data_IF_033250548711
#
_entry.id   IF_033250548711
#
_cell.length_a   1.000
_cell.length_b   1.000
_cell.length_c   1.000
_cell.angle_alpha   90.00
_cell.angle_beta   90.00
_cell.angle_gamma   90.00
#
_symmetry.space_group_name_H-M   'P 1'
#
loop_
_entity.id
_entity.type
_entity.pdbx_description
1 polymer ?
#
# COMPACT_ATOMS: atom_id res chain seq x y z
N UNK A 1 -19.09 -17.31 -9.36
CA UNK A 1 -18.92 -15.89 -10.36
C UNK A 1 -17.24 -15.32 -9.49
N UNK A 2 -16.66 -14.28 -10.55
CA UNK A 2 -15.71 -13.71 -10.13
C UNK A 2 -16.23 -12.38 -10.00
N UNK A 3 -16.58 -11.83 -8.47
CA UNK A 3 -16.91 -10.70 -8.50
C UNK A 3 -16.33 -9.58 -9.20
N UNK A 4 -16.99 -8.63 -10.01
CA UNK A 4 -16.51 -7.89 -10.80
C UNK A 4 -16.43 -6.23 -10.02
N UNK A 5 -14.51 -6.23 -10.03
CA UNK A 5 -14.17 -5.31 -9.29
C UNK A 5 -14.25 -3.98 -10.14
N UNK A 6 -15.42 -3.44 -9.17
CA UNK A 6 -15.89 -1.41 -9.05
C UNK A 6 -14.75 -0.89 -9.29
N UNK A 7 -13.54 -0.97 -8.22
CA UNK A 7 -12.59 -0.24 -8.16
C UNK A 7 -11.31 -0.75 -8.90
N UNK A 8 -10.24 -0.01 -9.56
CA UNK A 8 -9.08 -0.38 -9.96
C UNK A 8 -7.88 -1.07 -9.29
N UNK A 9 -7.24 -2.15 -9.19
CA UNK A 9 -6.13 -2.50 -8.47
C UNK A 9 -5.28 -1.22 -8.22
N UNK A 10 -4.94 -1.68 -6.56
CA UNK A 10 -3.77 -0.69 -6.27
C UNK A 10 -2.53 -0.53 -7.33
N UNK A 11 -1.21 0.46 -7.98
CA UNK A 11 -1.05 0.30 -8.67
C UNK A 11 0.37 -0.40 -8.04
N UNK A 12 1.22 -1.22 -8.40
CA UNK A 12 1.95 -1.58 -8.24
C UNK A 12 3.64 -0.90 -8.63
N UNK A 13 4.12 -0.11 -7.58
CA UNK A 13 5.45 0.63 -7.50
C UNK A 13 6.47 -1.02 -7.88
N UNK A 14 7.15 -1.16 -9.04
CA UNK A 14 8.52 -1.73 -8.92
C UNK A 14 9.49 -1.42 -8.62
N UNK A 15 10.43 -2.21 -8.05
CA UNK A 15 12.01 -1.41 -7.82
C UNK A 15 12.42 -1.01 -8.69
N UNK A 16 13.03 0.40 -8.91
CA UNK A 16 13.65 0.92 -9.99
C UNK A 16 15.33 0.12 -10.20
N UNK A 17 16.05 -0.34 -9.01
CA UNK A 17 16.89 -1.23 -8.90
C UNK A 17 16.85 -2.77 -9.32
N UNK A 18 17.56 -3.09 -10.49
CA UNK A 18 17.54 -4.36 -11.13
C UNK A 18 17.97 -5.31 -10.11
N UNK A 19 17.20 -6.37 -10.32
CA UNK A 19 17.91 -7.59 -9.56
C UNK A 19 18.38 -8.51 -10.32
N UNK A 20 19.73 -9.28 -9.96
CA UNK A 20 20.72 -10.06 -10.42
C UNK A 20 20.64 -11.39 -9.22
N UNK A 21 20.98 -12.88 -9.77
CA UNK A 21 21.82 -13.97 -8.85
C UNK A 21 22.94 -13.46 -8.98
N UNK A 22 23.58 -14.03 -7.57
CA UNK A 22 24.83 -14.57 -7.82
C UNK A 22 25.28 -15.91 -7.12
N UNK A 23 26.13 -16.28 -7.78
CA UNK A 23 26.46 -17.91 -7.21
C UNK A 23 27.29 -17.63 -5.99
N UNK A 24 26.97 -18.72 -4.84
CA UNK A 24 27.36 -18.37 -3.40
C UNK A 24 28.06 -19.92 -3.45
N UNK A 25 29.73 -19.87 -2.56
CA UNK A 25 30.36 -20.56 -2.42
C UNK A 25 29.29 -21.74 -1.92
N UNK A 26 29.20 -23.02 -2.14
CA UNK A 26 28.81 -24.16 -1.73
C UNK A 26 28.92 -24.20 -0.35
N UNK A 27 30.14 -24.38 0.11
CA UNK A 27 30.60 -24.44 2.00
C UNK A 27 30.00 -23.36 2.70
N UNK A 28 29.79 -22.39 2.09
CA UNK A 28 29.25 -20.99 2.67
C UNK A 28 27.94 -21.64 2.57
N UNK A 29 27.10 -21.56 1.61
CA UNK A 29 25.73 -22.21 1.68
C UNK A 29 25.10 -23.43 2.61
N UNK A 30 26.27 -24.12 2.59
CA UNK A 30 25.60 -25.31 3.57
C UNK A 30 25.86 -24.74 5.37
N UNK A 31 26.56 -24.01 4.95
CA UNK A 31 26.88 -23.55 6.66
C UNK A 31 26.08 -22.54 7.13
N UNK A 32 25.40 -21.94 6.18
CA UNK A 32 24.58 -21.00 6.49
C UNK A 32 23.26 -20.73 5.60
N UNK A 33 23.25 -21.67 4.32
CA UNK A 33 21.64 -21.55 3.64
C UNK A 33 20.39 -21.30 4.90
N UNK A 34 20.42 -22.34 5.27
CA UNK A 34 19.35 -22.44 6.06
C UNK A 34 18.62 -21.65 6.92
N UNK A 35 19.58 -21.18 7.63
CA UNK A 35 19.44 -19.43 8.68
C UNK A 35 19.10 -18.36 7.70
N UNK A 36 19.68 -18.52 6.45
CA UNK A 36 19.37 -17.29 5.08
C UNK A 36 18.27 -17.41 4.51
N UNK A 37 17.43 -18.57 4.71
CA UNK A 37 16.26 -19.84 4.15
C UNK A 37 16.95 -19.53 2.40
N UNK A 38 17.96 -19.74 2.04
CA UNK A 38 18.55 -20.39 0.34
C UNK A 38 17.72 -21.57 0.50
N UNK A 39 17.01 -21.54 -1.02
CA UNK A 39 17.04 -23.27 -1.45
C UNK A 39 18.17 -23.60 -2.91
N UNK A 40 18.68 -22.66 -3.20
CA UNK A 40 20.06 -23.56 -4.23
C UNK A 40 21.03 -22.23 -3.03
N UNK A 41 22.55 -22.65 -3.76
CA UNK A 41 23.79 -22.04 -3.52
C UNK A 41 23.53 -20.87 -4.50
N UNK A 42 22.75 -19.91 -4.64
CA UNK A 42 22.49 -19.08 -5.51
C UNK A 42 21.37 -17.87 -4.44
N UNK A 43 22.22 -16.76 -4.48
CA UNK A 43 21.61 -15.20 -3.91
C UNK A 43 20.91 -14.30 -4.84
N UNK A 44 19.29 -14.32 -4.57
CA UNK A 44 18.87 -13.28 -5.88
C UNK A 44 18.85 -11.84 -4.95
N UNK A 45 19.56 -10.70 -5.47
CA UNK A 45 19.63 -9.61 -4.80
C UNK A 45 19.54 -8.55 -5.54
N UNK A 46 18.82 -7.37 -4.83
CA UNK A 46 19.06 -6.24 -5.99
C UNK A 46 20.55 -5.81 -6.05
N UNK A 47 20.98 -4.73 -6.84
CA UNK A 47 22.02 -4.09 -7.08
C UNK A 47 21.77 -2.85 -7.20
N UNK A 48 22.91 -1.91 -6.85
CA UNK A 48 22.81 -0.52 -6.58
C UNK A 48 23.04 -0.03 -8.54
N UNK A 49 22.32 -0.67 -8.92
CA UNK A 49 21.79 -0.13 -10.91
C UNK A 49 20.65 -0.13 -11.20
N UNK A 50 20.16 0.97 -11.21
CA UNK A 50 18.77 1.49 -12.13
C UNK A 50 18.19 0.73 -13.29
N UNK A 51 17.08 0.25 -13.03
CA UNK A 51 17.05 -0.09 -14.88
C UNK A 51 16.89 1.24 -15.50
N UNK A 52 17.03 1.15 -16.77
CA UNK A 52 16.84 2.19 -17.81
C UNK A 52 15.93 2.68 -17.98
N UNK A 53 14.83 2.00 -17.14
CA UNK A 53 13.25 2.29 -18.14
C UNK A 53 12.71 3.06 -16.96
N UNK A 54 13.57 3.19 -15.25
CA UNK A 54 13.19 4.05 -14.37
C UNK A 54 14.23 5.25 -14.48
N UNK A 55 14.74 5.46 -15.19
CA UNK A 55 15.63 7.10 -15.14
C UNK A 55 14.44 8.26 -14.77
N UNK A 56 13.17 8.28 -14.85
CA UNK A 56 12.73 9.18 -14.89
C UNK A 56 11.51 9.69 -13.63
N UNK A 57 11.87 8.38 -12.77
CA UNK A 57 11.47 8.38 -10.93
C UNK A 57 12.60 9.51 -10.84
N UNK A 58 13.98 9.71 -10.99
CA UNK A 58 14.58 10.34 -10.46
C UNK A 58 14.98 12.25 -10.79
N UNK A 59 14.44 12.25 -12.02
CA UNK A 59 14.68 13.42 -12.39
C UNK A 59 13.17 14.22 -13.10
N UNK A 60 12.25 13.58 -13.22
CA UNK A 60 11.16 14.11 -13.58
C UNK A 60 10.22 15.01 -12.18
N UNK A 61 9.99 16.16 -12.87
CA UNK A 61 9.63 17.12 -11.78
C UNK A 61 8.19 16.85 -11.11
N UNK A 62 7.20 16.42 -11.53
CA UNK A 62 6.50 15.36 -11.31
C UNK A 62 6.56 14.46 -10.50
N UNK A 63 7.94 13.95 -10.15
CA UNK A 63 8.14 13.01 -9.19
C UNK A 63 7.99 13.66 -7.65
N UNK A 64 7.57 13.55 -6.54
CA UNK A 64 7.04 14.00 -5.25
C UNK A 64 7.26 13.02 -4.23
N UNK A 65 8.13 13.58 -3.14
CA UNK A 65 8.23 12.57 -2.19
C UNK A 65 7.56 13.00 -0.85
N UNK A 66 7.08 11.75 -0.33
CA UNK A 66 6.00 12.04 0.52
C UNK A 66 6.25 11.34 1.49
N UNK A 67 5.63 11.46 2.92
CA UNK A 67 5.86 10.67 4.73
C UNK A 67 4.96 9.54 3.90
N UNK A 68 5.93 8.37 3.72
CA UNK A 68 5.46 6.82 3.78
C UNK A 68 4.47 6.71 5.45
N UNK A 69 3.55 6.81 5.25
CA UNK A 69 2.64 6.57 6.53
C UNK A 69 2.48 4.72 6.58
N UNK A 70 2.77 4.10 7.55
CA UNK A 70 2.64 2.95 8.41
C UNK A 70 1.25 2.59 8.90
N UNK A 71 0.43 2.41 8.10
CA UNK A 71 -1.04 1.42 7.86
C UNK A 71 -1.56 0.50 6.59
N UNK A 72 -2.57 0.97 6.50
CA UNK A 72 -3.62 -0.26 5.50
C UNK A 72 -3.69 0.64 4.59
N UNK A 73 -3.43 0.61 3.46
CA UNK A 73 -3.92 0.32 1.80
C UNK A 73 -5.28 0.13 1.86
N UNK A 74 -6.20 1.83 1.71
CA UNK A 74 -8.00 1.66 1.65
C UNK A 74 -8.16 2.56 -0.04
N UNK A 75 -9.14 1.93 -0.75
CA UNK A 75 -9.56 2.73 -1.56
C UNK A 75 -10.98 2.65 -2.06
N UNK A 76 -11.62 4.04 -2.07
CA UNK A 76 -12.71 4.40 -1.89
C UNK A 76 -12.94 4.72 -3.75
N UNK A 77 -14.54 4.35 -3.91
CA UNK A 77 -15.05 4.86 -5.66
C UNK A 77 -16.58 5.50 -4.34
N UNK A 78 -16.58 7.11 -5.19
CA UNK A 78 -17.39 7.78 -4.85
C UNK A 78 -18.33 8.21 -6.03
N UNK A 79 -19.53 8.36 -5.38
CA UNK A 79 -20.15 8.83 -7.17
C UNK A 79 -21.67 9.62 -6.86
N UNK A 80 -21.48 11.19 -6.77
CA UNK A 80 -23.21 11.91 -6.39
C UNK A 80 -23.11 11.61 -4.63
N UNK A 81 -21.60 11.86 -4.26
CA UNK A 81 -21.72 11.88 -3.02
C UNK A 81 -21.96 11.29 -1.69
N UNK A 82 -22.30 9.57 -2.62
CA UNK A 82 -22.35 7.99 -2.48
C UNK A 82 -21.55 7.35 -2.60
N UNK A 83 -21.05 6.51 -1.32
CA UNK A 83 -20.00 5.65 -1.10
C UNK A 83 -20.25 4.52 -1.97
N UNK A 84 -19.62 4.44 -3.25
CA UNK A 84 -19.97 3.45 -4.40
C UNK A 84 -19.16 1.81 -4.05
N UNK A 85 -17.81 1.73 -3.28
CA UNK A 85 -17.21 0.78 -2.91
C UNK A 85 -16.06 0.90 -2.13
N UNK A 86 -15.78 0.33 -1.48
CA UNK A 86 -14.06 0.13 -0.60
C UNK A 86 -13.63 -1.32 -0.72
N UNK A 87 -12.83 -1.34 -0.81
CA UNK A 87 -11.40 -2.00 -0.51
C UNK A 87 -10.35 -2.12 0.07
N UNK A 88 -9.42 -2.40 1.09
CA UNK A 88 -7.99 -2.77 1.17
C UNK A 88 -7.09 -3.68 0.18
N UNK A 89 -5.71 -3.82 -0.25
CA UNK A 89 -5.13 -4.49 -1.01
C UNK A 89 -5.65 -5.56 -1.46
N UNK A 90 -5.90 -6.07 -0.52
CA UNK A 90 -6.39 -7.94 -1.33
C UNK A 90 -7.88 -7.93 -1.22
N UNK A 91 -8.99 -7.07 -0.83
CA UNK A 91 -10.46 -8.00 -0.34
C UNK A 91 -11.02 -6.43 -0.41
N UNK A 92 -12.23 -6.56 -1.36
CA UNK A 92 -13.68 -5.52 -1.59
C UNK A 92 -14.08 -5.96 0.18
N UNK A 93 -14.48 -4.39 0.88
CA UNK A 93 -14.90 -4.39 2.13
C UNK A 93 -16.92 -3.73 2.15
N UNK A 94 -17.41 -4.64 2.48
CA UNK A 94 -18.41 -3.78 2.75
C UNK A 94 -18.65 -3.11 4.00
N UNK A 95 -19.04 -1.45 3.61
CA UNK A 95 -19.12 -0.80 4.72
C UNK A 95 -20.54 -0.57 5.87
N UNK A 96 -21.40 -1.75 5.51
CA UNK A 96 -22.39 -1.90 6.23
C UNK A 96 -22.33 -3.50 7.10
N UNK A 97 -21.37 -3.95 6.83
CA UNK A 97 -21.29 -5.76 7.66
C UNK A 97 -20.53 -4.70 9.15
N UNK A 98 -21.44 -4.80 9.82
CA UNK A 98 -21.57 -4.64 11.19
C UNK A 98 -21.00 -5.94 11.83
N UNK A 99 -21.58 -6.50 11.81
CA UNK A 99 -21.26 -8.01 12.62
C UNK A 99 -20.02 -8.34 12.23
N UNK A 100 -18.53 -8.86 12.68
CA UNK A 100 -17.75 -9.12 12.41
C UNK A 100 -17.01 -7.79 11.08
N UNK A 101 -17.61 -6.73 11.16
CA UNK A 101 -16.88 -6.21 10.43
C UNK A 101 -15.37 -5.47 10.84
N UNK A 102 -14.92 -4.63 9.95
CA UNK A 102 -14.09 -3.76 9.72
C UNK A 102 -14.04 -2.83 10.05
N UNK A 103 -14.60 -2.38 11.16
CA UNK A 103 -15.61 -1.23 11.68
C UNK A 103 -14.31 -0.09 11.81
N UNK A 104 -12.97 -0.12 12.13
CA UNK A 104 -11.76 0.62 11.77
C UNK A 104 -11.84 1.24 10.98
N UNK A 105 -11.74 0.69 9.54
CA UNK A 105 -11.89 1.26 8.64
C UNK A 105 -13.16 2.38 8.38
N UNK A 106 -14.35 2.02 8.51
CA UNK A 106 -15.44 2.72 8.39
C UNK A 106 -15.23 4.18 9.41
N UNK A 107 -14.91 3.94 10.65
CA UNK A 107 -14.27 5.17 11.44
C UNK A 107 -13.17 5.80 10.92
N UNK A 108 -12.25 5.68 10.39
CA UNK A 108 -11.13 6.46 9.50
C UNK A 108 -11.74 7.20 8.50
N UNK A 109 -12.70 6.30 7.61
CA UNK A 109 -13.08 7.20 6.65
C UNK A 109 -14.09 7.87 6.71
N UNK A 110 -15.18 8.24 7.76
CA UNK A 110 -16.05 9.12 8.01
C UNK A 110 -15.25 9.94 8.79
N UNK A 111 -14.02 9.93 9.55
CA UNK A 111 -13.69 11.05 9.78
C UNK A 111 -12.92 11.38 8.95
N UNK A 112 -12.73 11.00 7.68
CA UNK A 112 -11.83 11.53 6.51
C UNK A 112 -13.10 12.56 5.83
N UNK A 113 -14.29 12.22 5.78
CA UNK A 113 -15.50 12.77 5.00
C UNK A 113 -15.71 14.14 5.53
N UNK A 114 -15.59 14.27 7.01
CA UNK A 114 -15.69 14.94 8.18
C UNK A 114 -15.13 16.06 8.37
N UNK A 115 -13.51 16.09 7.68
CA UNK A 115 -12.45 17.10 7.29
C UNK A 115 -12.60 17.31 6.09
N UNK A 116 -13.33 16.55 5.03
CA UNK A 116 -13.66 17.16 3.72
C UNK A 116 -12.14 16.87 2.57
N UNK A 117 -11.96 15.62 2.98
CA UNK A 117 -10.87 14.68 2.59
C UNK A 117 -11.09 13.60 1.61
N UNK A 118 -12.39 13.58 1.36
CA UNK A 118 -13.38 12.68 0.46
C UNK A 118 -13.82 13.48 -0.43
N UNK A 119 -13.48 12.96 -1.96
CA UNK A 119 -14.50 13.62 -3.18
C UNK A 119 -15.50 13.20 -3.52
N UNK A 120 -16.24 13.80 -3.88
CA UNK A 120 -17.78 13.54 -4.13
C UNK A 120 -17.90 12.66 -5.40
N UNK A 121 -17.08 12.69 -6.37
CA UNK A 121 -16.67 11.70 -7.12
C UNK A 121 -15.40 11.19 -7.39
N UNK A 122 -15.37 9.90 -8.17
CA UNK A 122 -13.93 9.49 -8.24
C UNK A 122 -13.39 8.13 -6.93
N UNK A 123 -11.93 7.64 -8.26
CA UNK A 123 -11.50 6.48 -7.34
C UNK A 123 -10.75 7.60 -6.13
N UNK A 124 -10.23 7.58 -5.18
CA UNK A 124 -9.39 7.23 -4.13
C UNK A 124 -8.89 6.43 -3.56
N UNK A 125 -7.48 6.56 -3.53
CA UNK A 125 -6.60 5.84 -2.97
C UNK A 125 -5.84 6.37 -1.74
N UNK A 126 -5.88 5.80 -0.78
CA UNK A 126 -5.39 6.69 1.07
C UNK A 126 -5.10 5.20 1.84
N UNK A 127 -4.36 5.84 3.07
CA UNK A 127 -3.42 4.87 3.94
C UNK A 127 -4.67 4.99 5.16
N UNK A 128 -5.14 4.00 5.35
CA UNK A 128 -5.43 4.28 7.05
C UNK A 128 -4.76 3.87 8.01
N UNK A 129 -4.60 5.02 9.02
CA UNK A 129 -3.71 4.47 10.41
C UNK A 129 -4.80 4.73 11.38
N UNK A 130 -4.08 3.97 12.87
CA UNK A 130 -4.88 4.55 14.25
C UNK A 130 -4.25 3.35 14.91
N UNK A 131 -5.56 3.13 15.86
CA UNK A 131 -4.99 2.08 17.32
C UNK A 131 -5.38 0.62 16.41
N UNK A 132 -4.72 -0.33 16.73
CA UNK A 132 -4.30 -1.81 16.43
C UNK A 132 -4.59 -2.20 14.79
N UNK A 133 -4.02 -0.81 14.08
CA UNK A 133 -3.14 -0.73 12.91
C UNK A 133 -2.13 -0.47 12.67
N UNK A 134 -1.11 -1.91 12.44
CA UNK A 134 0.28 -1.93 12.29
C UNK A 134 1.28 -1.26 13.32
N UNK A 135 0.64 -1.81 14.65
CA UNK A 135 0.93 -1.67 15.71
C UNK A 135 0.44 0.05 16.66
N UNK A 136 0.16 1.31 15.62
CA UNK A 136 -0.13 2.45 15.72
C UNK A 136 0.76 3.11 16.12
N UNK A 137 2.15 3.13 15.40
CA UNK A 137 3.43 3.93 15.10
C UNK A 137 3.00 5.37 15.84
N UNK A 138 2.04 5.74 15.12
CA UNK A 138 1.56 7.42 15.61
C UNK A 138 1.04 7.45 16.85
N UNK A 139 0.72 6.60 17.38
CA UNK A 139 0.17 6.73 18.76
C UNK A 139 -1.45 7.60 18.75
N UNK A 140 -2.07 7.48 17.78
CA UNK A 140 -3.37 8.13 17.48
C UNK A 140 -4.59 7.47 18.41
N UNK A 141 -5.21 8.32 19.10
CA UNK A 141 -6.43 7.55 19.65
C UNK A 141 -7.82 7.08 18.63
N UNK A 142 -7.65 7.82 17.31
CA UNK A 142 -8.61 7.43 16.65
C UNK A 142 -8.37 6.98 15.49
N UNK A 143 -9.15 6.46 14.35
CA UNK A 143 -8.49 6.05 13.36
C UNK A 143 -8.60 7.25 12.42
N UNK A 144 -7.43 7.34 10.81
CA UNK A 144 -7.99 8.11 10.39
C UNK A 144 -7.45 7.56 8.98
N UNK A 145 -7.88 7.95 7.80
CA UNK A 145 -7.81 7.88 6.68
C UNK A 145 -7.30 8.77 5.80
N UNK A 146 -6.11 8.85 5.13
CA UNK A 146 -5.48 9.86 4.70
C UNK A 146 -5.36 9.57 3.06
N UNK A 147 -5.99 10.47 1.72
CA UNK A 147 -5.96 10.17 0.74
C UNK A 147 -4.57 10.57 0.39
N UNK A 148 -3.47 9.45 -0.52
CA UNK A 148 -2.30 9.87 -1.22
C UNK A 148 -2.28 11.56 -1.82
N UNK A 149 -3.06 11.55 -2.06
CA UNK A 149 -3.33 13.17 -2.84
C UNK A 149 -3.12 14.25 -2.17
N UNK A 150 -3.99 14.13 -1.03
CA UNK A 150 -3.80 15.27 0.21
C UNK A 150 -2.02 15.65 0.55
N UNK A 151 -1.04 14.58 0.41
CA UNK A 151 0.31 14.94 0.46
C UNK A 151 0.78 15.43 -0.21
N UNK A 152 0.89 16.01 -1.31
CA UNK A 152 0.86 16.55 -2.95
C UNK A 152 0.48 17.99 -2.71
N UNK A 153 0.22 18.69 -2.30
CA UNK A 153 -0.93 20.11 -2.01
C UNK A 153 -0.11 20.84 -0.94
#
# INVERSE_FOLDING_TARGET
MKEERMLTDFPKLHCPFIRQTFKVNREQWKKHGSRLQMREPEAYLVVDRVNPEYEWVFDDPDTIAVEKLNGTNIKLLTREGRLIALQNRLNIIDPLQIIKGKTFIIEGVFRAIGKGLVKEDGEQAGELIGPKVQANPYKLEMHEWYPFEAAID
#
